data_IF_640542454525
#
_entry.id   IF_640542454525
#
_cell.length_a   1.000
_cell.length_b   1.000
_cell.length_c   1.000
_cell.angle_alpha   90.00
_cell.angle_beta   90.00
_cell.angle_gamma   90.00
#
_symmetry.space_group_name_H-M   'P 1'
#
loop_
_entity.id
_entity.type
_entity.pdbx_description
1 polymer ?
#
# COMPACT_ATOMS: atom_id res chain seq x y z
N UNK A 1 -6.80 -15.22 63.04
CA UNK A 1 -5.58 -13.66 63.24
C UNK A 1 -4.32 -14.32 62.57
N UNK A 2 -4.13 -14.40 61.52
CA UNK A 2 -2.71 -14.43 60.94
C UNK A 2 -2.32 -13.75 59.57
N UNK A 3 -1.73 -12.62 59.40
CA UNK A 3 -1.69 -11.89 58.15
C UNK A 3 -0.06 -11.81 57.91
N UNK A 4 -0.05 -12.67 56.56
CA UNK A 4 1.20 -13.16 55.99
C UNK A 4 1.45 -11.70 55.31
N UNK A 5 2.40 -11.00 55.30
CA UNK A 5 2.86 -10.10 54.61
C UNK A 5 4.20 -10.42 53.43
N UNK A 6 3.86 -10.40 52.46
CA UNK A 6 4.63 -10.26 51.31
C UNK A 6 5.51 -9.33 50.91
N UNK A 7 6.89 -9.07 51.31
CA UNK A 7 7.36 -8.28 50.97
C UNK A 7 7.93 -8.82 49.39
N UNK A 8 7.71 -7.63 48.40
CA UNK A 8 8.50 -7.37 46.87
C UNK A 8 9.47 -7.01 47.04
N UNK A 9 10.92 -7.73 46.31
CA UNK A 9 11.47 -7.10 46.16
C UNK A 9 12.02 -6.31 45.25
N UNK A 10 12.31 -5.01 44.92
CA UNK A 10 12.11 -4.12 43.53
C UNK A 10 13.56 -4.78 43.19
N UNK A 11 13.19 -4.93 41.83
CA UNK A 11 14.52 -4.94 40.66
C UNK A 11 14.83 -3.42 40.09
N UNK A 12 16.18 -2.96 40.98
CA UNK A 12 16.52 -1.88 40.10
C UNK A 12 16.65 -1.88 38.28
N UNK A 13 16.32 -1.86 37.69
CA UNK A 13 16.26 -1.36 36.57
C UNK A 13 16.89 -0.45 35.89
N UNK A 14 17.92 -0.91 35.64
CA UNK A 14 19.23 0.38 34.46
C UNK A 14 18.40 0.80 33.96
N UNK A 15 18.04 2.40 33.88
CA UNK A 15 17.69 3.29 32.92
C UNK A 15 19.20 4.26 32.84
N UNK A 16 19.53 3.76 31.26
CA UNK A 16 20.55 4.60 30.35
C UNK A 16 19.57 5.82 29.36
N UNK A 17 20.23 7.12 30.23
CA UNK A 17 19.95 8.17 29.21
C UNK A 17 19.85 8.15 27.54
N UNK A 18 18.86 8.74 26.89
CA UNK A 18 18.90 9.16 25.60
C UNK A 18 19.48 9.97 25.47
N UNK A 19 20.50 10.05 24.33
CA UNK A 19 21.39 11.01 24.12
C UNK A 19 20.66 11.69 22.57
N UNK A 20 20.23 12.42 22.73
CA UNK A 20 19.28 13.14 21.57
C UNK A 20 20.81 13.69 20.50
N UNK A 21 21.03 13.23 19.73
CA UNK A 21 22.07 13.47 18.25
C UNK A 21 20.94 14.07 17.86
N UNK A 22 21.43 15.80 17.28
CA UNK A 22 20.81 16.45 16.25
C UNK A 22 20.92 16.23 15.27
N UNK A 23 19.86 15.97 14.28
CA UNK A 23 19.47 15.43 13.17
C UNK A 23 19.50 16.61 12.40
N UNK A 24 20.47 17.08 10.91
CA UNK A 24 21.12 18.10 9.95
C UNK A 24 19.31 17.49 9.10
N UNK A 25 18.64 18.40 8.77
CA UNK A 25 17.12 18.34 7.59
C UNK A 25 18.15 17.62 6.57
N UNK A 26 18.19 16.56 6.00
CA UNK A 26 17.94 16.04 4.39
C UNK A 26 16.72 15.80 4.13
N UNK A 27 16.86 16.49 2.67
CA UNK A 27 16.01 16.22 1.56
C UNK A 27 14.99 15.24 1.42
N UNK A 28 13.96 15.06 1.64
CA UNK A 28 13.00 14.10 1.92
C UNK A 28 12.65 13.95 0.85
N UNK A 29 12.97 12.88 -0.32
CA UNK A 29 12.03 11.99 -1.05
C UNK A 29 13.08 10.65 -1.51
N UNK A 30 12.72 10.03 -0.56
CA UNK A 30 12.63 8.61 -0.69
C UNK A 30 12.25 7.83 0.95
N UNK A 31 11.04 8.12 1.68
CA UNK A 31 10.47 7.89 2.45
C UNK A 31 9.88 6.33 3.07
N UNK A 32 10.60 6.15 1.68
CA UNK A 32 10.06 4.43 1.62
C UNK A 32 11.07 3.32 1.43
N UNK A 33 12.30 3.88 1.86
CA UNK A 33 13.66 2.70 2.10
C UNK A 33 13.50 2.00 3.89
N UNK A 34 12.26 2.50 4.47
CA UNK A 34 11.99 1.69 5.67
C UNK A 34 11.61 0.73 5.85
N UNK A 35 10.57 0.26 4.47
CA UNK A 35 10.10 -1.21 4.18
C UNK A 35 10.88 -2.21 3.08
N UNK A 36 12.39 -1.43 3.21
CA UNK A 36 12.94 -2.30 2.11
C UNK A 36 14.12 -3.78 3.31
N UNK A 37 12.88 -4.61 3.00
CA UNK A 37 13.15 -6.22 4.20
C UNK A 37 15.11 -6.10 3.85
N UNK A 38 14.99 -6.48 5.20
CA UNK A 38 16.49 -7.01 5.40
C UNK A 38 16.64 -8.67 4.86
N UNK A 39 17.19 -8.51 3.88
CA UNK A 39 17.59 -10.02 3.21
C UNK A 39 17.87 -10.85 4.59
N UNK A 40 16.87 -11.30 5.44
CA UNK A 40 17.53 -12.19 6.25
C UNK A 40 18.23 -13.87 5.62
N UNK A 41 17.94 -14.26 4.31
CA UNK A 41 18.27 -15.55 3.52
C UNK A 41 19.84 -15.73 3.56
N UNK A 42 20.48 -15.01 4.05
CA UNK A 42 22.45 -15.51 3.99
C UNK A 42 22.84 -15.95 5.07
N UNK A 43 22.53 -16.55 6.07
CA UNK A 43 23.07 -17.58 7.02
C UNK A 43 23.10 -19.16 7.08
N UNK A 44 23.42 -19.54 5.82
CA UNK A 44 23.94 -21.09 6.18
C UNK A 44 24.37 -21.28 5.19
N UNK A 45 26.20 -21.53 5.33
CA UNK A 45 26.94 -22.55 4.47
C UNK A 45 27.91 -22.79 4.81
N UNK A 46 28.76 -23.34 5.85
CA UNK A 46 30.12 -23.52 5.71
C UNK A 46 29.90 -24.91 7.05
N UNK A 47 30.00 -25.94 6.67
CA UNK A 47 30.63 -27.49 6.91
C UNK A 47 32.23 -26.84 6.23
N UNK A 48 33.14 -27.84 6.93
CA UNK A 48 32.73 -28.59 8.15
C UNK A 48 34.82 -28.48 8.19
N UNK A 49 34.48 -29.53 9.67
CA UNK A 49 36.51 -30.13 9.89
C UNK A 49 37.51 -29.23 10.06
N UNK A 50 38.64 -30.16 11.09
CA UNK A 50 38.34 -30.21 12.88
C UNK A 50 39.97 -29.41 13.01
N UNK A 51 39.96 -29.46 13.95
CA UNK A 51 41.60 -29.41 14.67
C UNK A 51 41.90 -28.55 16.30
N UNK A 52 42.52 -29.28 16.92
CA UNK A 52 43.09 -29.24 18.20
C UNK A 52 43.59 -27.85 18.36
N UNK A 53 43.91 -26.81 19.31
CA UNK A 53 45.03 -26.36 20.10
C UNK A 53 44.49 -25.49 20.94
N UNK A 54 44.60 -25.26 22.26
CA UNK A 54 44.67 -24.47 23.81
C UNK A 54 45.60 -23.42 22.92
N UNK A 55 45.35 -22.28 23.67
CA UNK A 55 46.09 -21.31 24.07
C UNK A 55 46.04 -19.56 23.47
N UNK A 56 44.89 -18.79 24.64
CA UNK A 56 45.42 -17.80 25.35
C UNK A 56 45.48 -16.27 24.10
N UNK A 57 44.98 -15.47 24.32
CA UNK A 57 44.91 -14.48 23.77
C UNK A 57 43.82 -13.09 23.10
N UNK A 58 43.71 -12.04 24.25
CA UNK A 58 42.74 -11.32 24.63
C UNK A 58 42.96 -10.66 22.93
N UNK A 59 41.49 -10.37 22.32
CA UNK A 59 41.42 -9.00 21.68
C UNK A 59 39.63 -9.22 21.63
N UNK A 60 39.03 -8.47 23.08
CA UNK A 60 37.65 -7.72 22.48
C UNK A 60 37.72 -6.95 21.51
N UNK A 61 37.36 -7.58 20.16
CA UNK A 61 37.01 -6.75 18.94
C UNK A 61 35.28 -6.37 19.12
N UNK A 62 34.81 -5.14 19.51
CA UNK A 62 33.30 -4.88 18.57
C UNK A 62 33.44 -4.90 17.55
N UNK A 63 32.36 -5.82 17.22
CA UNK A 63 31.92 -6.42 16.04
C UNK A 63 31.37 -4.80 15.72
N UNK A 64 32.17 -3.85 15.32
CA UNK A 64 30.92 -2.62 14.58
C UNK A 64 30.50 -3.16 13.05
N UNK A 65 28.57 -3.25 13.52
CA UNK A 65 28.53 -3.56 12.33
C UNK A 65 28.31 -2.47 11.37
N UNK A 66 29.36 -2.35 10.55
CA UNK A 66 29.44 -1.52 9.50
C UNK A 66 28.20 -1.59 8.72
N UNK A 67 27.31 -0.88 8.88
CA UNK A 67 25.95 -0.34 7.90
C UNK A 67 26.61 -0.61 6.68
N UNK A 68 26.27 -1.74 5.82
CA UNK A 68 26.62 -1.75 4.34
C UNK A 68 25.87 -0.47 3.83
N UNK A 69 26.72 0.01 2.84
CA UNK A 69 25.95 0.46 1.70
C UNK A 69 25.33 -0.30 0.78
N UNK A 70 24.01 -0.34 1.16
CA UNK A 70 23.24 -0.94 0.39
C UNK A 70 23.23 -0.58 -0.82
N UNK A 71 23.47 -1.06 -2.24
CA UNK A 71 23.79 -0.53 -3.48
C UNK A 71 22.32 -0.72 -4.15
N UNK A 72 21.87 0.35 -4.45
CA UNK A 72 21.01 0.38 -5.49
C UNK A 72 21.11 -0.41 -6.40
N UNK A 73 20.50 -1.69 -6.63
CA UNK A 73 20.22 -2.71 -7.84
C UNK A 73 19.77 -2.01 -9.51
N UNK A 74 20.81 -2.30 -10.09
CA UNK A 74 20.94 -2.10 -11.76
C UNK A 74 18.95 -2.47 -12.63
N UNK A 75 18.44 -1.57 -13.53
CA UNK A 75 17.33 -2.29 -14.00
C UNK A 75 17.85 -3.82 -14.84
N UNK A 76 19.05 -3.85 -15.20
CA UNK A 76 18.95 -5.00 -15.44
C UNK A 76 18.86 -6.66 -14.45
N UNK A 77 19.83 -6.03 -13.54
CA UNK A 77 20.15 -6.91 -11.86
C UNK A 77 18.77 -7.60 -11.23
N UNK A 78 17.50 -6.10 -11.54
CA UNK A 78 16.02 -5.83 -11.23
C UNK A 78 15.22 -7.74 -11.89
N UNK A 79 15.28 -7.12 -13.29
CA UNK A 79 14.68 -7.97 -14.24
C UNK A 79 15.40 -8.97 -13.92
N UNK A 80 16.42 -9.44 -13.79
CA UNK A 80 16.87 -11.11 -13.48
C UNK A 80 16.43 -11.60 -12.29
N UNK A 81 16.68 -11.02 -11.64
CA UNK A 81 16.09 -11.57 -9.95
C UNK A 81 14.30 -11.77 -9.91
N UNK A 82 13.56 -10.53 -11.02
CA UNK A 82 12.47 -10.76 -11.18
C UNK A 82 12.08 -12.26 -11.49
N UNK A 83 12.90 -12.27 -12.74
CA UNK A 83 12.91 -13.64 -13.61
C UNK A 83 12.89 -15.00 -12.98
N UNK A 84 14.07 -15.03 -11.83
CA UNK A 84 14.50 -15.53 -11.07
C UNK A 84 13.41 -16.36 -10.08
N UNK A 85 12.74 -15.74 -9.41
CA UNK A 85 11.75 -15.90 -8.23
C UNK A 85 10.28 -16.29 -9.24
N UNK A 86 9.70 -15.77 -10.55
CA UNK A 86 8.87 -16.19 -11.46
C UNK A 86 9.37 -17.56 -12.07
N UNK A 87 10.54 -18.31 -12.44
CA UNK A 87 11.37 -19.38 -12.32
C UNK A 87 10.89 -20.15 -11.02
N UNK A 88 11.41 -19.69 -10.02
CA UNK A 88 11.25 -20.73 -9.00
C UNK A 88 9.72 -20.71 -8.27
N UNK A 89 9.29 -19.52 -8.71
CA UNK A 89 7.29 -20.16 -8.43
C UNK A 89 6.67 -20.85 -8.97
N UNK A 90 6.67 -20.31 -10.40
CA UNK A 90 6.07 -21.59 -11.64
C UNK A 90 5.03 -22.79 -11.17
N UNK A 91 6.86 -23.72 -11.11
CA UNK A 91 7.01 -25.20 -10.60
C UNK A 91 6.62 -25.40 -9.33
N UNK A 92 6.10 -24.24 -8.24
CA UNK A 92 5.32 -24.79 -7.07
C UNK A 92 4.00 -24.16 -6.98
N UNK A 93 3.58 -23.85 -7.81
CA UNK A 93 1.92 -23.11 -7.70
C UNK A 93 1.22 -23.96 -8.24
N UNK A 94 -0.38 -23.72 -7.89
CA UNK A 94 -1.39 -24.76 -8.59
C UNK A 94 -1.78 -25.83 -7.50
N UNK A 95 -3.10 -26.37 -7.88
CA UNK A 95 -3.68 -27.52 -7.28
C UNK A 95 -2.72 -28.84 -7.56
N UNK A 96 -1.87 -28.91 -8.35
CA UNK A 96 -0.77 -29.96 -8.52
C UNK A 96 0.46 -29.73 -8.91
N UNK A 97 1.51 -28.92 -7.75
CA UNK A 97 2.74 -28.30 -8.07
C UNK A 97 3.77 -29.47 -8.21
N UNK A 98 4.36 -29.54 -9.49
CA UNK A 98 5.60 -30.25 -9.28
C UNK A 98 6.81 -29.96 -8.74
N UNK A 99 6.88 -29.21 -7.82
CA UNK A 99 7.65 -29.42 -6.49
C UNK A 99 6.90 -28.88 -5.29
N UNK A 100 7.15 -30.03 -4.20
CA UNK A 100 5.93 -30.12 -3.20
C UNK A 100 6.45 -28.61 -2.13
N UNK A 101 7.62 -28.02 -2.07
CA UNK A 101 8.01 -26.69 -1.74
C UNK A 101 7.23 -25.55 -1.49
N UNK A 102 6.74 -24.94 -0.46
CA UNK A 102 5.73 -23.79 -0.66
C UNK A 102 6.24 -22.62 -1.09
N UNK A 103 5.60 -21.75 -1.59
CA UNK A 103 6.14 -20.17 -1.56
C UNK A 103 5.99 -19.96 -0.84
N UNK A 104 6.70 -18.83 -0.41
CA UNK A 104 6.37 -18.03 0.64
C UNK A 104 5.60 -16.55 0.47
N UNK A 105 4.53 -15.80 1.02
CA UNK A 105 3.92 -14.99 1.02
C UNK A 105 5.14 -13.40 0.27
N UNK A 106 6.17 -13.05 1.26
CA UNK A 106 7.09 -12.55 0.55
C UNK A 106 7.63 -12.46 -0.47
N UNK A 107 7.61 -13.44 -1.11
CA UNK A 107 8.14 -13.75 -2.61
C UNK A 107 7.15 -12.87 -3.27
N UNK A 108 5.64 -12.49 -3.08
CA UNK A 108 4.51 -11.61 -4.39
C UNK A 108 4.95 -10.43 -3.74
N UNK A 109 5.35 -10.04 -2.73
CA UNK A 109 6.03 -8.28 -2.50
C UNK A 109 6.92 -8.32 -3.12
N UNK A 110 7.96 -9.35 -2.87
CA UNK A 110 8.88 -9.06 -3.95
C UNK A 110 9.12 -8.81 -5.39
N UNK A 111 8.24 -9.52 -5.66
CA UNK A 111 7.43 -9.58 -7.51
C UNK A 111 7.28 -7.95 -7.68
N UNK A 112 6.44 -7.74 -6.54
CA UNK A 112 5.74 -6.31 -6.67
C UNK A 112 6.92 -5.21 -6.97
N UNK A 113 7.83 -5.60 -6.04
CA UNK A 113 8.77 -4.43 -5.88
C UNK A 113 9.82 -4.39 -7.11
N UNK A 114 9.88 -5.47 -7.66
CA UNK A 114 10.82 -6.01 -8.49
C UNK A 114 10.11 -5.50 -10.34
N UNK A 115 8.99 -5.88 -10.14
CA UNK A 115 8.21 -5.96 -11.69
C UNK A 115 8.60 -4.22 -12.20
N UNK A 116 9.63 -3.50 -13.25
CA UNK A 116 9.63 -2.72 -13.53
C UNK A 116 8.47 -2.09 -14.68
N UNK A 117 7.73 -2.95 -15.41
CA UNK A 117 7.22 -3.29 -16.47
C UNK A 117 5.97 -3.43 -16.81
N UNK A 118 4.94 -2.84 -17.32
CA UNK A 118 3.27 -3.31 -17.32
C UNK A 118 3.53 -4.74 -17.57
N UNK A 119 4.10 -5.51 -18.33
CA UNK A 119 4.58 -6.91 -19.03
C UNK A 119 5.20 -7.88 -17.86
N UNK A 120 5.56 -7.25 -16.89
CA UNK A 120 5.88 -8.15 -15.72
C UNK A 120 4.98 -8.16 -14.88
N UNK A 121 3.89 -7.40 -14.27
CA UNK A 121 3.33 -7.29 -13.65
C UNK A 121 1.35 -7.96 -14.02
N UNK A 122 1.86 -8.10 -15.58
CA UNK A 122 0.76 -8.99 -16.41
C UNK A 122 1.13 -10.39 -16.06
N UNK A 123 2.54 -10.96 -15.88
CA UNK A 123 3.11 -12.55 -15.27
C UNK A 123 2.32 -12.43 -14.19
N UNK A 124 2.65 -11.43 -13.35
CA UNK A 124 2.46 -11.29 -11.68
C UNK A 124 1.21 -12.08 -11.91
N UNK A 125 0.05 -11.52 -12.53
CA UNK A 125 -1.59 -11.50 -12.94
C UNK A 125 -1.84 -12.98 -13.21
N UNK A 126 -0.65 -13.48 -14.29
CA UNK A 126 -1.42 -14.74 -14.56
C UNK A 126 -0.62 -15.92 -13.22
N UNK A 127 -0.04 -15.50 -12.33
CA UNK A 127 0.56 -16.42 -11.19
C UNK A 127 -0.67 -16.46 -10.34
N UNK A 128 -1.68 -15.59 -10.03
CA UNK A 128 -2.82 -15.38 -8.86
C UNK A 128 -3.56 -16.39 -8.86
N UNK A 129 -4.07 -16.78 -10.19
CA UNK A 129 -5.32 -18.25 -9.86
C UNK A 129 -4.24 -19.27 -9.51
N UNK A 130 -3.20 -19.65 -9.58
CA UNK A 130 -2.37 -20.83 -9.47
C UNK A 130 -2.15 -20.79 -8.02
N UNK A 131 -1.48 -19.69 -7.49
CA UNK A 131 -1.80 -19.11 -5.99
C UNK A 131 -3.38 -19.91 -5.04
N UNK A 132 -4.28 -19.09 -6.10
CA UNK A 132 -5.37 -19.69 -5.00
C UNK A 132 -6.10 -20.97 -5.19
N UNK A 133 -5.58 -22.04 -6.42
CA UNK A 133 -5.82 -22.76 -6.25
C UNK A 133 -5.05 -23.94 -5.49
N UNK A 134 -3.73 -23.25 -4.66
CA UNK A 134 -2.98 -23.89 -3.69
C UNK A 134 -3.56 -24.04 -2.17
N UNK A 135 -4.66 -23.34 -2.16
CA UNK A 135 -5.48 -23.33 -1.30
C UNK A 135 -5.24 -22.24 0.21
N UNK A 136 -4.38 -21.11 -0.67
CA UNK A 136 -3.63 -20.21 0.03
C UNK A 136 -4.12 -18.42 -0.16
N UNK A 137 -4.63 -17.99 1.00
CA UNK A 137 -4.51 -16.22 0.56
C UNK A 137 -3.73 -15.79 0.52
N UNK A 138 -3.61 -14.32 0.33
CA UNK A 138 -2.71 -13.16 0.26
C UNK A 138 -3.01 -12.49 1.50
N UNK A 139 -1.55 -12.19 1.93
CA UNK A 139 -1.50 -11.60 3.46
C UNK A 139 -1.62 -10.44 3.34
N UNK A 140 -2.41 -9.83 4.22
CA UNK A 140 -2.34 -8.25 4.02
C UNK A 140 -1.38 -6.84 4.04
N UNK A 141 -2.02 -6.02 3.06
CA UNK A 141 -0.81 -5.64 2.41
C UNK A 141 -1.09 -5.81 1.23
N UNK A 142 -0.81 -7.33 0.48
CA UNK A 142 -0.40 -7.42 -0.84
C UNK A 142 -1.10 -6.40 -1.94
N UNK A 143 -2.58 -5.91 -1.54
CA UNK A 143 -3.68 -5.84 -2.47
C UNK A 143 -2.84 -3.92 -2.48
N UNK A 144 -2.95 -3.32 -1.53
CA UNK A 144 -2.22 -2.02 -1.46
C UNK A 144 -1.02 -1.65 -2.36
N UNK A 145 -0.18 -2.63 -1.90
CA UNK A 145 1.14 -2.65 -2.70
C UNK A 145 0.59 -3.23 -4.50
N UNK A 146 0.01 -4.08 -4.79
CA UNK A 146 -0.63 -4.03 -6.24
C UNK A 146 -0.88 -2.83 -6.88
N UNK A 147 -1.94 -2.38 -6.14
CA UNK A 147 -2.61 -0.94 -6.70
C UNK A 147 -1.64 0.02 -6.74
N UNK A 148 -0.94 0.11 -5.62
CA UNK A 148 0.37 1.40 -5.73
C UNK A 148 1.19 1.06 -7.06
N UNK A 149 1.43 -0.45 -7.47
CA UNK A 149 2.70 -0.78 -8.63
C UNK A 149 1.57 -0.42 -10.02
N UNK A 150 0.52 -1.11 -9.73
CA UNK A 150 -0.15 -0.53 -11.17
C UNK A 150 -0.18 1.22 -11.06
N UNK A 151 -0.10 1.62 -10.21
CA UNK A 151 -0.52 3.13 -10.28
C UNK A 151 1.28 3.77 -10.83
N UNK A 152 2.27 3.09 -10.24
CA UNK A 152 3.61 3.32 -10.42
C UNK A 152 3.80 3.20 -12.52
N UNK A 153 3.11 2.59 -13.11
CA UNK A 153 3.31 1.84 -14.13
C UNK A 153 2.52 2.04 -14.88
N UNK A 154 1.29 3.31 -14.56
CA UNK A 154 -0.02 3.40 -15.32
C UNK A 154 -0.66 2.76 -15.98
N UNK A 155 -0.79 1.20 -14.92
CA UNK A 155 -1.36 0.18 -15.85
C UNK A 155 -2.89 -0.05 -14.86
N UNK A 156 -3.63 0.85 -13.97
CA UNK A 156 -4.44 0.61 -13.15
C UNK A 156 -5.91 -0.14 -13.85
N UNK A 157 -5.86 -0.42 -15.07
CA UNK A 157 -6.92 -1.57 -15.56
C UNK A 157 -6.40 -2.95 -15.22
N UNK A 158 -5.56 -3.29 -15.10
CA UNK A 158 -5.11 -4.71 -14.60
C UNK A 158 -5.90 -5.08 -12.96
N UNK A 159 -5.37 -3.68 -12.28
CA UNK A 159 -5.81 -3.37 -10.91
C UNK A 159 -7.78 -3.70 -10.83
N UNK A 160 -8.07 -3.23 -12.19
CA UNK A 160 -9.60 -3.28 -12.48
C UNK A 160 -10.07 -4.67 -12.76
N UNK A 161 -9.14 -5.56 -13.40
CA UNK A 161 -9.23 -6.74 -13.71
C UNK A 161 -9.42 -7.67 -12.87
N UNK A 162 -8.19 -7.91 -11.65
CA UNK A 162 -8.09 -8.19 -10.85
C UNK A 162 -9.09 -8.41 -9.64
N UNK A 163 -9.58 -7.09 -9.55
CA UNK A 163 -10.78 -6.92 -8.10
C UNK A 163 -11.98 -7.39 -8.74
N UNK A 164 -12.36 -6.63 -10.37
CA UNK A 164 -13.55 -7.48 -10.21
C UNK A 164 -13.78 -8.73 -10.80
N UNK A 165 -12.90 -9.38 -11.08
CA UNK A 165 -13.15 -10.85 -11.11
C UNK A 165 -12.62 -11.31 -9.70
N UNK A 166 -12.90 -11.12 -8.85
CA UNK A 166 -12.91 -11.82 -7.00
C UNK A 166 -12.63 -13.59 -7.23
N UNK A 167 -13.59 -13.84 -7.86
CA UNK A 167 -13.70 -15.61 -7.92
C UNK A 167 -12.29 -16.25 -8.94
N UNK A 168 -11.83 -15.20 -9.71
CA UNK A 168 -10.61 -16.08 -10.45
C UNK A 168 -9.19 -16.00 -9.30
N UNK A 169 -9.09 -14.22 -9.02
CA UNK A 169 -7.85 -13.88 -8.46
C UNK A 169 -7.60 -13.74 -6.87
N UNK A 170 -9.40 -14.27 -6.18
CA UNK A 170 -9.13 -14.40 -4.83
C UNK A 170 -7.77 -13.15 -4.34
N UNK A 171 -7.82 -12.20 -4.54
CA UNK A 171 -7.21 -10.92 -3.87
C UNK A 171 -7.84 -10.49 -3.00
N UNK A 172 -7.71 -10.30 -1.93
CA UNK A 172 -8.83 -9.32 -0.69
C UNK A 172 -8.53 -7.65 -1.05
N UNK A 173 -9.70 -7.12 -1.23
CA UNK A 173 -9.39 -5.72 -1.10
C UNK A 173 -9.92 -5.15 -0.31
N UNK A 174 -8.70 -4.04 0.49
CA UNK A 174 -8.64 -3.52 1.86
C UNK A 174 -8.76 -2.31 1.30
N UNK A 175 -9.60 -1.39 2.68
CA UNK A 175 -10.23 0.22 2.06
C UNK A 175 -8.63 0.99 2.01
N UNK A 176 -7.66 0.37 2.28
CA UNK A 176 -6.22 1.87 1.78
C UNK A 176 -6.51 1.34 -0.26
N UNK A 177 -6.31 -0.13 -0.03
CA UNK A 177 -5.80 -0.09 -1.73
C UNK A 177 -7.23 0.17 -2.51
N UNK A 178 -8.48 0.08 -1.97
CA UNK A 178 -9.73 0.96 -2.83
C UNK A 178 -9.43 2.18 -2.59
N UNK A 179 -9.14 2.99 -1.43
CA UNK A 179 -9.19 4.45 -1.88
C UNK A 179 -7.86 4.76 -2.74
N UNK A 180 -6.72 4.08 -2.82
CA UNK A 180 -5.40 4.79 -3.69
C UNK A 180 -6.05 4.28 -5.23
N UNK A 181 -6.74 3.14 -5.21
CA UNK A 181 -7.12 2.68 -6.71
C UNK A 181 -8.14 3.93 -7.40
N UNK A 182 -8.77 4.21 -6.70
CA UNK A 182 -10.16 5.38 -6.72
C UNK A 182 -9.23 6.45 -7.44
N UNK A 183 -8.26 7.25 -6.26
CA UNK A 183 -7.31 8.16 -6.49
C UNK A 183 -6.54 8.15 -7.75
N UNK A 184 -5.97 6.86 -8.04
CA UNK A 184 -4.98 6.50 -9.15
C UNK A 184 -6.10 6.82 -10.35
N UNK A 185 -7.23 6.66 -10.23
CA UNK A 185 -8.16 6.26 -11.38
C UNK A 185 -8.60 7.61 -11.61
N UNK A 186 -9.18 8.29 -10.74
CA UNK A 186 -10.06 9.77 -11.07
C UNK A 186 -8.97 10.87 -12.02
N UNK A 187 -7.36 10.68 -11.67
CA UNK A 187 -6.40 11.14 -12.41
C UNK A 187 -5.93 11.22 -14.25
N UNK A 188 -6.16 9.87 -14.18
CA UNK A 188 -6.10 9.19 -15.67
C UNK A 188 -6.94 8.09 -16.49
N UNK A 189 -7.94 8.11 -15.65
CA UNK A 189 -8.86 7.27 -16.53
C UNK A 189 -10.38 7.91 -16.70
N UNK A 190 -11.50 7.52 -17.31
CA UNK A 190 -12.95 7.63 -17.39
C UNK A 190 -13.57 7.57 -16.29
N UNK A 191 -14.82 8.28 -16.10
CA UNK A 191 -15.59 8.59 -15.03
C UNK A 191 -16.33 7.11 -14.70
N UNK A 192 -16.54 6.21 -15.75
CA UNK A 192 -17.26 4.83 -15.49
C UNK A 192 -16.20 4.01 -14.98
N UNK A 193 -14.90 3.79 -15.06
CA UNK A 193 -13.52 3.39 -14.35
C UNK A 193 -13.59 3.59 -13.26
N UNK A 194 -13.99 4.65 -12.81
CA UNK A 194 -13.82 5.20 -11.15
C UNK A 194 -15.49 4.72 -10.53
N UNK A 195 -16.63 4.96 -10.77
CA UNK A 195 -17.55 3.79 -10.42
C UNK A 195 -17.75 2.51 -10.78
N UNK A 196 -16.77 2.11 -11.23
CA UNK A 196 -16.70 0.29 -11.58
C UNK A 196 -15.55 0.01 -9.83
N UNK A 197 -14.61 0.99 -9.49
CA UNK A 197 -14.24 0.73 -8.54
C UNK A 197 -14.51 1.37 -7.45
N UNK A 198 -15.60 2.02 -7.24
CA UNK A 198 -16.85 2.52 -6.16
C UNK A 198 -17.78 1.19 -6.15
N UNK A 199 -17.96 0.24 -7.22
CA UNK A 199 -19.03 -1.23 -6.70
C UNK A 199 -18.14 -1.77 -6.30
N UNK A 200 -16.72 -1.79 -6.32
CA UNK A 200 -15.78 -2.91 -5.10
C UNK A 200 -16.20 -2.59 -3.98
N UNK A 201 -16.38 -1.63 -3.23
CA UNK A 201 -16.56 -1.51 -2.14
C UNK A 201 -17.24 -2.48 -1.19
N UNK A 202 -18.64 -2.25 -2.30
CA UNK A 202 -19.43 -3.44 -1.64
C UNK A 202 -19.51 -4.92 -1.96
N UNK A 203 -19.03 -5.08 -2.64
CA UNK A 203 -18.37 -6.80 -3.12
C UNK A 203 -17.39 -7.14 -2.28
N UNK A 204 -16.45 -6.59 -1.65
CA UNK A 204 -15.50 -6.80 -0.66
C UNK A 204 -15.78 -6.50 0.55
N UNK A 205 -16.81 -6.03 0.84
CA UNK A 205 -17.82 -5.96 2.32
C UNK A 205 -17.24 -4.54 3.15
N UNK A 206 -16.34 -3.67 2.22
CA UNK A 206 -15.96 -2.65 2.82
C UNK A 206 -17.26 -1.45 2.86
N UNK A 207 -16.80 -0.70 3.72
CA UNK A 207 -18.24 0.55 4.03
C UNK A 207 -18.41 1.08 2.65
N UNK A 208 -19.87 1.38 2.62
CA UNK A 208 -19.88 2.00 1.19
C UNK A 208 -19.45 3.28 0.86
N UNK A 209 -18.51 3.54 -0.30
CA UNK A 209 -17.96 4.91 -0.49
C UNK A 209 -18.51 6.10 0.03
N UNK A 210 -19.86 6.42 0.02
CA UNK A 210 -20.63 7.57 0.70
C UNK A 210 -20.39 7.58 1.69
N UNK A 211 -19.72 6.09 2.62
CA UNK A 211 -20.01 6.42 4.56
C UNK A 211 -18.30 6.37 4.57
N UNK A 212 -17.06 6.50 3.51
CA UNK A 212 -15.81 6.96 3.86
C UNK A 212 -15.59 8.30 3.35
N UNK A 213 -15.09 9.13 3.99
CA UNK A 213 -14.66 10.57 3.84
C UNK A 213 -13.96 10.34 2.63
N UNK A 214 -12.73 9.40 2.46
CA UNK A 214 -11.68 9.46 1.47
C UNK A 214 -12.59 9.44 0.20
N UNK A 215 -13.11 8.22 0.26
CA UNK A 215 -13.50 7.87 -1.49
C UNK A 215 -14.82 8.43 -1.69
N UNK A 216 -15.71 9.30 -0.52
CA UNK A 216 -16.29 10.30 -1.25
C UNK A 216 -15.94 11.51 -1.84
N UNK A 217 -14.88 11.90 -0.76
CA UNK A 217 -14.71 13.35 -1.62
C UNK A 217 -13.93 13.25 -2.83
N UNK A 218 -13.21 12.16 -3.35
CA UNK A 218 -12.80 11.58 -4.85
C UNK A 218 -13.92 11.45 -5.63
N UNK A 219 -15.10 10.35 -5.11
CA UNK A 219 -15.94 10.35 -6.35
C UNK A 219 -16.79 11.93 -6.61
N UNK A 220 -16.97 12.49 -5.69
CA UNK A 220 -17.78 14.03 -5.82
C UNK A 220 -16.95 14.70 -6.88
N UNK A 221 -15.49 15.03 -6.44
CA UNK A 221 -14.82 15.62 -6.81
C UNK A 221 -14.70 15.17 -9.00
N UNK A 222 -14.41 13.72 -8.69
CA UNK A 222 -14.15 13.48 -10.33
C UNK A 222 -15.72 13.67 -11.05
N UNK A 223 -17.25 13.07 -10.17
CA UNK A 223 -18.12 13.40 -10.87
C UNK A 223 -18.64 15.28 -11.49
N UNK A 224 -18.14 16.10 -10.24
CA UNK A 224 -18.42 17.27 -11.16
C UNK A 224 -17.30 17.74 -11.80
N UNK A 225 -15.67 17.36 -12.10
CA UNK A 225 -15.04 17.04 -13.13
C UNK A 225 -15.36 16.76 -14.38
N UNK A 226 -15.78 15.90 -14.55
CA UNK A 226 -16.33 15.11 -15.65
C UNK A 226 -17.88 16.17 -16.57
N UNK A 227 -18.32 16.55 -14.91
CA UNK A 227 -19.87 17.64 -16.09
C UNK A 227 -20.51 17.03 -16.73
N UNK A 228 -20.96 15.84 -16.86
CA UNK A 228 -22.17 14.85 -17.59
C UNK A 228 -23.45 15.36 -16.63
N UNK A 229 -24.78 14.67 -17.55
CA UNK A 229 -25.45 14.81 -16.64
C UNK A 229 -26.06 13.78 -15.43
N UNK A 230 -25.43 12.71 -16.01
CA UNK A 230 -25.24 11.44 -14.99
C UNK A 230 -24.32 11.46 -13.61
N UNK A 231 -23.18 12.11 -14.50
CA UNK A 231 -22.15 12.45 -13.07
C UNK A 231 -22.37 13.70 -11.90
N UNK A 232 -22.83 14.70 -12.49
CA UNK A 232 -23.64 15.14 -11.87
C UNK A 232 -24.67 14.99 -10.92
N UNK A 233 -25.30 14.48 -11.32
CA UNK A 233 -27.04 13.84 -10.67
C UNK A 233 -26.10 13.09 -9.51
N UNK A 234 -25.55 12.15 -9.86
CA UNK A 234 -24.48 11.46 -9.06
C UNK A 234 -23.60 12.28 -7.86
N UNK A 235 -22.99 13.52 -8.19
CA UNK A 235 -22.41 14.26 -7.26
C UNK A 235 -23.56 14.84 -6.09
N UNK A 236 -24.60 15.72 -6.81
CA UNK A 236 -25.81 16.11 -6.34
C UNK A 236 -25.99 15.16 -5.07
N UNK A 237 -26.31 13.90 -4.92
CA UNK A 237 -26.72 13.01 -4.65
C UNK A 237 -26.10 12.68 -3.03
N UNK A 238 -24.58 12.71 -3.66
CA UNK A 238 -23.17 12.96 -2.60
C UNK A 238 -23.04 13.83 -1.86
N UNK A 239 -23.75 14.94 -2.10
CA UNK A 239 -22.88 16.47 -1.85
C UNK A 239 -23.14 16.12 -0.10
N UNK A 240 -24.95 16.02 0.18
CA UNK A 240 -25.19 15.79 1.71
C UNK A 240 -24.46 14.74 2.38
N UNK A 241 -23.81 14.06 1.96
CA UNK A 241 -23.61 12.68 2.82
C UNK A 241 -21.63 13.35 3.15
N UNK A 242 -21.65 14.01 2.36
CA UNK A 242 -19.96 14.20 2.39
C UNK A 242 -19.49 15.30 3.22
N UNK A 243 -21.03 16.73 3.43
CA UNK A 243 -20.78 17.59 4.40
C UNK A 243 -21.14 16.82 5.55
N UNK A 244 -21.89 16.04 5.83
CA UNK A 244 -22.16 15.16 7.25
C UNK A 244 -21.11 14.04 7.73
N UNK A 245 -20.19 13.92 6.66
CA UNK A 245 -19.26 13.30 7.36
C UNK A 245 -17.69 14.19 7.79
N UNK A 246 -17.51 15.73 6.32
CA UNK A 246 -16.85 16.41 6.91
C UNK A 246 -16.99 17.07 8.42
N UNK A 247 -18.32 17.02 8.71
CA UNK A 247 -19.06 17.36 10.06
C UNK A 247 -18.34 16.64 11.31
N UNK A 248 -18.25 15.28 11.17
CA UNK A 248 -18.03 13.93 11.89
C UNK A 248 -16.45 13.96 12.30
N UNK A 249 -15.98 13.96 10.87
CA UNK A 249 -14.63 13.64 11.00
C UNK A 249 -13.26 14.68 11.20
N UNK A 250 -12.89 14.95 12.20
CA UNK A 250 -11.63 15.81 12.15
C UNK A 250 -10.42 15.73 11.15
N UNK A 251 -10.47 16.82 9.96
CA UNK A 251 -9.45 16.45 8.95
C UNK A 251 -8.02 16.83 9.26
N UNK A 252 -7.09 16.26 9.58
CA UNK A 252 -6.10 17.69 9.65
C UNK A 252 -5.11 17.81 8.36
N UNK A 253 -5.63 19.02 8.35
CA UNK A 253 -5.86 20.02 7.20
C UNK A 253 -3.96 20.03 7.13
N UNK A 254 -3.59 20.33 8.58
CA UNK A 254 -2.10 20.46 8.29
C UNK A 254 -1.45 19.25 7.93
N UNK A 255 -1.81 17.74 8.24
CA UNK A 255 -0.96 16.55 8.35
C UNK A 255 -0.96 16.76 6.44
N UNK A 256 0.38 16.75 6.09
CA UNK A 256 1.02 16.15 4.84
C UNK A 256 1.54 14.55 5.07
N UNK A 257 1.65 13.89 6.01
CA UNK A 257 2.38 12.75 6.30
C UNK A 257 1.18 11.88 5.89
N UNK A 258 -0.38 12.40 6.34
CA UNK A 258 -0.84 10.69 5.52
C UNK A 258 -1.83 11.48 4.52
N UNK A 259 -1.28 10.73 3.30
CA UNK A 259 -1.47 10.91 1.94
C UNK A 259 -3.20 10.92 1.67
N UNK A 260 -4.05 10.22 2.84
CA UNK A 260 -5.65 10.32 2.75
C UNK A 260 -6.08 12.14 2.81
N UNK A 261 -5.55 13.08 3.72
CA UNK A 261 -5.87 13.51 4.22
C UNK A 261 -5.51 14.78 3.68
N UNK A 262 -4.53 14.53 2.45
CA UNK A 262 -4.17 15.46 1.42
C UNK A 262 -5.18 15.17 0.11
N UNK A 263 -5.49 14.15 -0.28
CA UNK A 263 -6.40 13.34 -0.95
C UNK A 263 -7.66 14.23 -0.81
N UNK A 264 -8.22 14.38 0.24
CA UNK A 264 -9.42 14.73 1.04
C UNK A 264 -9.46 16.65 0.66
N UNK A 265 -8.37 17.33 0.94
CA UNK A 265 -8.11 18.41 1.36
C UNK A 265 -8.23 18.71 -0.50
N UNK A 266 -7.08 18.22 -1.12
CA UNK A 266 -7.26 18.73 -2.79
C UNK A 266 -8.58 18.23 -3.36
N UNK A 267 -9.27 17.37 -3.08
CA UNK A 267 -10.48 17.51 -3.48
C UNK A 267 -11.74 18.21 -3.01
N UNK A 268 -11.89 18.61 -1.82
CA UNK A 268 -12.54 19.11 -1.06
C UNK A 268 -13.05 20.69 -2.14
N UNK A 269 -11.19 21.29 -2.21
CA UNK A 269 -10.68 22.53 -2.77
C UNK A 269 -11.39 22.65 -3.97
N UNK A 270 -11.32 21.74 -4.77
CA UNK A 270 -11.56 21.30 -6.06
C UNK A 270 -13.34 21.62 -6.04
N UNK A 271 -13.86 20.40 -5.32
CA UNK A 271 -15.62 20.31 -5.37
C UNK A 271 -15.87 22.28 -4.98
N UNK A 272 -15.11 23.09 -4.21
CA UNK A 272 -15.32 24.20 -3.66
C UNK A 272 -15.58 25.04 -4.44
N UNK A 273 -14.46 25.00 -5.60
CA UNK A 273 -14.17 25.94 -6.45
C UNK A 273 -15.20 25.44 -7.72
N UNK A 274 -15.31 24.47 -7.80
CA UNK A 274 -16.45 23.96 -9.24
C UNK A 274 -17.68 24.49 -8.71
N UNK A 275 -18.04 24.59 -7.29
CA UNK A 275 -19.91 24.75 -6.88
C UNK A 275 -19.95 26.56 -7.09
N UNK A 276 -18.39 27.30 -6.73
CA UNK A 276 -18.55 28.71 -6.79
C UNK A 276 -18.55 29.26 -8.46
N UNK A 277 -18.25 28.38 -9.29
CA UNK A 277 -18.22 28.49 -10.29
C UNK A 277 -19.83 28.79 -11.60
N UNK A 278 -20.52 27.45 -10.51
CA UNK A 278 -21.65 27.15 -10.96
C UNK A 278 -22.87 28.38 -10.42
N UNK A 279 -22.36 28.74 -9.71
CA UNK A 279 -23.28 29.48 -8.51
C UNK A 279 -23.42 30.61 -9.39
N UNK A 280 -21.97 31.07 -10.05
CA UNK A 280 -21.86 32.80 -10.84
C UNK A 280 -22.54 32.40 -12.12
N UNK A 281 -22.44 31.27 -12.61
CA UNK A 281 -22.68 31.11 -14.02
C UNK A 281 -24.74 31.41 -13.89
N UNK A 282 -25.12 30.73 -12.97
CA UNK A 282 -26.94 30.84 -12.60
C UNK A 282 -26.94 31.99 -12.65
N UNK A 283 -26.53 33.53 -11.68
CA UNK A 283 -26.30 34.23 -11.76
C UNK A 283 -26.04 35.38 -12.21
N UNK A 284 -25.29 35.17 -13.97
CA UNK A 284 -25.02 35.92 -14.34
C UNK A 284 -26.31 36.62 -15.62
N UNK A 285 -26.99 35.62 -15.85
CA UNK A 285 -28.31 35.79 -16.86
C UNK A 285 -29.15 36.71 -16.32
N UNK A 286 -29.34 36.58 -15.03
CA UNK A 286 -30.11 37.14 -14.25
C UNK A 286 -30.06 39.00 -14.00
N UNK A 287 -28.26 39.51 -14.29
CA UNK A 287 -27.89 40.80 -14.32
C UNK A 287 -27.78 41.73 -15.70
N UNK A 288 -28.01 40.82 -16.72
CA UNK A 288 -28.17 41.02 -18.15
C UNK A 288 -29.43 41.67 -18.84
N UNK A 289 -30.94 41.21 -18.09
CA UNK A 289 -32.18 41.35 -18.53
C UNK A 289 -32.58 42.95 -18.08
#
# INVERSE_FOLDING_TARGET
MFAATFARRARLLHASSPVFKKRKAAESDDLFDEFEIVDESLQKSSEAIPGSQASSGASSSSSTTTGGVRRKLSAEERAAKFSEIVAHMKPRLGRKPQVKEAVRNSHWLQLLQLATTEEQLKEVVELLPQWKESGRDFEFGFAAAFVRRCQELKSQHLALEVFGDFAKFNVPLDIVAARQLLHSLVITHPIHDVMTASAFYNLYGLPPASQDLVSCSIIVDACLRHNTPESNAIADALLPHLRELKSKTPVNVKDTYHRENVWVKAAVDDINRILQKKKQEDLGPLLTA
#
